data_IF_651501917976
#
_entry.id   IF_651501917976
#
_cell.length_a   1.000
_cell.length_b   1.000
_cell.length_c   1.000
_cell.angle_alpha   90.00
_cell.angle_beta   90.00
_cell.angle_gamma   90.00
#
_symmetry.space_group_name_H-M   'P 1'
#
loop_
_entity.id
_entity.type
_entity.pdbx_description
1 polymer ?
#
# COMPACT_ATOMS: atom_id res chain seq x y z
N UNK A 1 -1.97 -5.33 10.16
CA UNK A 1 -2.43 -4.08 10.34
C UNK A 1 -3.35 -3.25 9.36
N UNK A 2 -4.32 -2.82 9.92
CA UNK A 2 -5.14 -1.17 8.96
C UNK A 2 -4.40 -0.98 8.00
N UNK A 3 -5.03 -0.32 6.67
CA UNK A 3 -4.21 0.65 5.64
C UNK A 3 -3.70 1.77 7.20
N UNK A 4 -5.09 2.16 7.69
CA UNK A 4 -5.10 3.46 8.25
C UNK A 4 -4.35 3.59 9.73
N UNK A 5 -3.72 2.34 9.98
CA UNK A 5 -2.43 2.26 11.25
C UNK A 5 -0.95 2.29 10.32
N UNK A 6 -1.36 1.52 9.01
CA UNK A 6 0.24 1.99 8.43
C UNK A 6 0.45 3.29 8.45
N UNK A 7 -0.96 3.70 7.71
CA UNK A 7 -0.78 5.58 7.37
C UNK A 7 -0.36 6.12 8.19
N UNK A 8 -1.01 5.62 9.24
CA UNK A 8 -0.55 6.00 10.85
C UNK A 8 1.18 6.38 11.53
N UNK A 9 1.32 5.07 11.52
CA UNK A 9 2.81 4.59 11.73
C UNK A 9 3.82 5.50 10.54
N UNK A 10 3.90 5.16 9.04
CA UNK A 10 4.79 6.21 8.69
C UNK A 10 4.58 7.56 8.58
N UNK A 11 3.32 8.07 8.98
CA UNK A 11 3.52 9.75 9.07
C UNK A 11 4.40 9.88 10.45
N UNK A 12 4.33 9.08 11.41
CA UNK A 12 5.12 9.07 12.50
C UNK A 12 6.33 8.74 12.23
N UNK A 13 6.77 7.92 11.37
CA UNK A 13 8.36 7.63 10.70
C UNK A 13 8.61 8.72 10.09
N UNK A 14 8.15 9.28 9.35
CA UNK A 14 8.23 10.80 8.18
C UNK A 14 8.75 11.82 9.22
N UNK A 15 7.92 12.14 10.46
CA UNK A 15 7.90 13.11 11.16
C UNK A 15 9.68 13.01 12.27
N UNK A 16 9.60 11.67 12.84
CA UNK A 16 11.18 11.36 13.53
C UNK A 16 12.06 11.24 12.64
N UNK A 17 12.03 11.05 11.25
CA UNK A 17 13.07 10.81 10.16
C UNK A 17 14.17 12.42 10.24
N UNK A 18 13.80 13.55 10.69
CA UNK A 18 14.66 14.61 10.69
C UNK A 18 15.41 14.88 12.36
N UNK A 19 16.51 15.29 12.36
CA UNK A 19 17.07 15.39 13.41
C UNK A 19 16.97 16.48 14.08
N UNK A 20 16.72 17.53 13.63
CA UNK A 20 15.88 19.04 14.39
C UNK A 20 14.69 18.59 15.26
N UNK A 21 14.13 17.67 14.38
CA UNK A 21 12.72 16.78 15.51
C UNK A 21 12.78 16.36 16.22
N UNK A 22 14.04 15.52 16.26
CA UNK A 22 14.44 14.77 17.34
C UNK A 22 14.97 15.56 18.48
N UNK A 23 15.58 16.65 18.46
CA UNK A 23 16.20 17.11 19.01
C UNK A 23 15.24 17.57 20.07
N UNK A 24 14.15 18.56 19.45
CA UNK A 24 13.04 19.55 19.88
C UNK A 24 12.45 18.31 20.99
N UNK A 25 12.24 17.03 20.42
CA UNK A 25 10.99 15.95 21.19
C UNK A 25 12.02 15.15 22.64
N UNK A 26 13.10 15.18 22.09
CA UNK A 26 14.66 14.94 23.40
C UNK A 26 14.29 16.48 24.52
N UNK A 27 14.25 18.00 23.80
CA UNK A 27 14.24 18.52 24.91
C UNK A 27 12.63 18.71 25.60
N UNK A 28 11.69 18.33 25.01
CA UNK A 28 10.03 18.30 25.22
C UNK A 28 9.83 17.05 26.36
N UNK A 29 10.80 16.03 26.40
CA UNK A 29 10.75 14.62 26.98
C UNK A 29 11.31 14.99 28.61
N UNK A 30 12.35 15.87 28.59
CA UNK A 30 12.73 16.44 30.06
C UNK A 30 11.52 17.27 30.86
N UNK A 31 11.30 18.33 29.84
CA UNK A 31 10.35 19.39 30.46
C UNK A 31 9.60 20.23 29.09
N UNK A 32 8.77 21.77 29.68
CA UNK A 32 8.42 22.07 28.91
C UNK A 32 9.05 23.40 28.29
N UNK A 33 8.96 23.39 27.33
CA UNK A 33 9.61 24.72 26.58
C UNK A 33 8.71 25.77 25.58
N UNK A 34 9.22 27.04 25.43
CA UNK A 34 8.69 28.04 24.47
C UNK A 34 9.83 28.28 23.10
N UNK A 35 9.11 28.57 22.41
CA UNK A 35 9.78 28.35 20.88
C UNK A 35 10.97 29.04 21.26
N UNK A 36 11.13 30.16 21.75
CA UNK A 36 12.73 30.78 21.81
C UNK A 36 13.24 30.02 22.46
N UNK A 37 13.54 29.23 23.44
CA UNK A 37 14.23 28.12 24.66
C UNK A 37 14.93 27.39 23.49
N UNK A 38 13.79 27.02 22.56
CA UNK A 38 13.94 25.65 21.78
C UNK A 38 15.05 25.78 20.81
N UNK A 39 14.68 27.48 20.19
CA UNK A 39 15.25 28.24 19.58
C UNK A 39 16.98 28.62 19.59
N UNK A 40 16.67 28.65 21.05
CA UNK A 40 18.26 29.31 21.71
C UNK A 40 19.08 27.82 21.99
N UNK A 41 18.46 26.76 22.42
CA UNK A 41 18.93 26.04 22.92
C UNK A 41 19.51 25.02 21.57
N UNK A 42 18.99 24.88 20.56
CA UNK A 42 19.53 24.03 19.54
C UNK A 42 20.09 24.65 18.47
N UNK A 43 20.56 26.03 18.59
CA UNK A 43 20.99 27.18 17.66
C UNK A 43 20.02 27.24 16.48
N UNK A 44 19.20 27.21 16.66
CA UNK A 44 18.19 27.08 15.63
C UNK A 44 16.86 28.58 15.25
N UNK A 45 16.56 29.21 14.22
CA UNK A 45 15.79 30.12 13.85
C UNK A 45 14.29 29.73 14.79
N UNK A 46 13.58 30.35 15.36
CA UNK A 46 12.32 30.84 15.70
C UNK A 46 10.82 30.28 14.35
N UNK A 47 11.41 30.65 13.26
CA UNK A 47 10.56 29.99 12.19
C UNK A 47 10.79 28.57 12.31
N UNK A 48 11.66 28.40 12.10
CA UNK A 48 12.05 26.32 12.32
C UNK A 48 11.38 25.95 13.12
N UNK A 49 11.80 26.02 14.29
CA UNK A 49 11.01 25.50 15.48
C UNK A 49 9.45 25.26 15.58
N UNK A 50 8.82 26.66 15.14
CA UNK A 50 7.67 26.82 14.90
C UNK A 50 6.81 25.69 14.07
N UNK A 51 7.53 25.71 12.64
CA UNK A 51 7.18 25.00 11.81
C UNK A 51 7.20 23.25 12.39
N UNK A 52 8.39 22.99 12.64
CA UNK A 52 8.26 21.71 13.42
C UNK A 52 7.70 21.13 14.16
N UNK A 53 7.09 22.20 15.42
CA UNK A 53 6.31 21.67 16.55
C UNK A 53 4.72 22.31 15.92
N UNK A 54 4.39 22.71 14.72
CA UNK A 54 3.60 22.56 14.09
C UNK A 54 3.04 20.85 13.28
N UNK A 55 4.15 20.18 13.06
CA UNK A 55 4.01 19.51 12.09
C UNK A 55 3.70 18.19 13.40
N UNK A 56 4.76 18.17 14.46
CA UNK A 56 4.72 17.25 15.39
C UNK A 56 3.03 17.56 16.14
N UNK A 57 2.16 18.82 16.30
CA UNK A 57 0.95 18.65 16.75
C UNK A 57 -0.16 18.31 15.96
N UNK A 58 0.24 18.53 14.99
CA UNK A 58 -0.88 17.95 13.96
C UNK A 58 -0.50 16.09 13.92
N UNK A 59 0.41 15.58 14.31
CA UNK A 59 0.59 14.20 14.11
C UNK A 59 0.21 14.15 15.87
N UNK A 60 -0.20 15.10 16.57
CA UNK A 60 -0.44 14.74 18.34
C UNK A 60 0.44 14.37 19.03
N UNK A 61 2.14 14.65 18.56
CA UNK A 61 3.50 14.13 19.38
C UNK A 61 3.61 15.46 20.50
N UNK A 62 2.93 16.36 20.71
CA UNK A 62 3.49 17.47 21.30
C UNK A 62 1.86 18.51 21.59
N UNK A 63 1.78 18.92 22.58
CA UNK A 63 0.55 19.65 23.00
C UNK A 63 1.39 21.09 23.56
N UNK A 64 -0.04 22.17 23.04
CA UNK A 64 0.32 23.56 23.37
C UNK A 64 -0.32 24.39 24.56
N UNK A 65 0.09 25.34 25.26
CA UNK A 65 -1.39 26.05 26.16
C UNK A 65 -0.22 27.92 25.56
N UNK A 66 -1.64 28.40 26.15
CA UNK A 66 -0.34 29.38 25.92
C UNK A 66 -0.37 30.41 27.22
N UNK A 67 0.51 30.63 27.30
CA UNK A 67 0.96 31.36 28.77
C UNK A 67 1.29 32.91 28.70
N UNK A 68 0.73 33.59 29.01
CA UNK A 68 0.44 35.07 28.17
C UNK A 68 0.83 35.35 26.73
N UNK A 69 2.19 35.93 26.38
CA UNK A 69 2.40 35.80 25.17
C UNK A 69 3.10 35.04 24.31
N UNK A 70 3.19 34.16 25.46
CA UNK A 70 4.34 32.99 24.86
C UNK A 70 3.34 31.55 24.82
N UNK A 71 3.79 30.67 24.27
CA UNK A 71 3.15 29.35 23.80
C UNK A 71 4.31 28.62 24.31
N UNK A 72 3.84 27.59 25.35
CA UNK A 72 4.34 26.33 26.12
C UNK A 72 4.22 25.41 25.31
N UNK A 73 5.06 24.50 25.29
CA UNK A 73 4.69 23.03 24.46
C UNK A 73 5.49 21.90 25.47
N UNK A 74 5.01 20.97 25.13
CA UNK A 74 5.18 19.34 26.19
C UNK A 74 5.35 18.17 25.28
N UNK A 75 5.75 17.24 25.55
CA UNK A 75 5.45 16.04 25.07
C UNK A 75 4.23 15.22 25.39
N UNK A 76 3.83 14.73 23.80
CA UNK A 76 2.31 13.58 24.67
C UNK A 76 2.65 12.23 24.12
N UNK A 77 2.92 11.65 25.46
CA UNK A 77 3.24 10.23 25.00
C UNK A 77 2.02 9.75 24.96
N UNK A 78 0.65 9.53 25.16
CA UNK A 78 -0.63 8.85 24.50
C UNK A 78 -0.22 8.43 23.73
N UNK A 79 0.21 9.22 21.99
CA UNK A 79 0.03 8.66 20.91
C UNK A 79 1.53 7.60 20.81
N UNK A 80 2.31 7.47 21.71
CA UNK A 80 3.65 6.28 21.75
C UNK A 80 2.93 5.59 22.25
N UNK A 81 2.38 5.62 23.80
CA UNK A 81 1.99 4.06 24.46
C UNK A 81 1.00 3.59 23.68
N UNK A 82 0.10 4.26 22.98
CA UNK A 82 -0.87 3.23 21.82
C UNK A 82 -0.26 2.67 20.76
N UNK A 83 0.78 3.04 20.49
CA UNK A 83 1.78 2.63 19.64
C UNK A 83 2.78 1.53 19.92
N UNK A 84 3.06 1.33 20.79
CA UNK A 84 4.84 0.46 21.84
C UNK A 84 4.63 -0.59 21.67
N UNK A 85 3.45 -1.37 21.71
CA UNK A 85 3.58 -2.93 21.75
C UNK A 85 3.33 -3.45 20.54
N UNK A 86 2.21 -3.24 19.75
CA UNK A 86 1.34 -4.24 18.83
C UNK A 86 2.26 -3.98 17.69
N UNK A 87 2.48 -2.63 16.96
CA UNK A 87 2.87 -2.52 16.01
C UNK A 87 4.65 -3.01 15.93
N UNK A 88 5.44 -2.89 16.62
CA UNK A 88 6.61 -3.13 16.17
C UNK A 88 6.96 -4.69 16.79
N UNK A 89 5.93 -5.31 17.12
CA UNK A 89 5.57 -6.70 17.31
C UNK A 89 6.26 -7.94 15.80
N UNK A 90 6.94 -8.62 15.62
CA UNK A 90 7.53 -9.35 14.49
C UNK A 90 6.22 -10.07 13.83
N UNK A 91 5.40 -10.31 14.07
CA UNK A 91 3.90 -10.30 13.23
C UNK A 91 3.29 -9.64 12.59
N UNK A 92 3.34 -8.23 13.33
CA UNK A 92 3.30 -6.81 12.66
C UNK A 92 3.72 -6.74 11.76
N UNK A 93 4.70 -6.53 12.00
CA UNK A 93 5.88 -6.13 10.98
C UNK A 93 6.26 -6.88 9.69
N UNK A 94 5.91 -7.98 9.74
CA UNK A 94 5.42 -9.57 8.35
C UNK A 94 4.35 -9.11 7.94
N UNK A 95 3.36 -8.50 8.48
CA UNK A 95 2.19 -7.97 7.75
C UNK A 95 2.43 -7.01 6.74
N UNK A 96 3.24 -6.20 6.93
CA UNK A 96 3.94 -4.95 6.19
C UNK A 96 4.57 -5.59 4.67
N UNK A 97 4.86 -7.18 4.76
CA UNK A 97 5.11 -7.64 3.27
C UNK A 97 3.94 -8.28 3.65
N UNK A 98 3.04 -8.91 3.89
CA UNK A 98 1.93 -9.48 3.48
C UNK A 98 1.25 -8.92 2.15
N UNK A 99 1.24 -7.93 2.10
CA UNK A 99 1.31 -6.99 0.71
C UNK A 99 2.19 -7.08 -0.26
N UNK A 100 2.96 -8.25 0.10
CA UNK A 100 4.23 -8.05 -0.95
C UNK A 100 4.72 -9.82 -1.43
N UNK A 101 3.65 -10.83 -0.68
CA UNK A 101 2.86 -12.04 -1.10
C UNK A 101 2.46 -12.48 -1.82
N UNK A 102 2.92 -13.41 -2.36
CA UNK A 102 1.93 -13.33 -4.01
C UNK A 102 0.83 -13.20 -3.68
N UNK A 103 -0.33 -14.12 -3.14
CA UNK A 103 -1.48 -13.92 -2.51
C UNK A 103 -2.07 -12.55 -2.21
N UNK A 104 -1.11 -12.05 -1.46
CA UNK A 104 -1.19 -10.05 -1.27
C UNK A 104 -1.58 -9.51 -2.35
N UNK A 105 -0.55 -9.94 -3.63
CA UNK A 105 -0.60 -8.95 -4.62
C UNK A 105 -1.32 -9.34 -5.63
N UNK A 106 -1.71 -10.69 -5.93
CA UNK A 106 -2.67 -11.10 -6.51
C UNK A 106 -4.39 -10.13 -5.94
N UNK A 107 -4.79 -10.51 -4.99
CA UNK A 107 -5.78 -9.81 -4.28
C UNK A 107 -5.97 -8.35 -4.42
N UNK A 108 -5.12 -7.41 -4.61
CA UNK A 108 -4.95 -6.42 -5.12
C UNK A 108 -5.03 -5.94 -6.23
N UNK A 109 -4.39 -6.81 -7.28
CA UNK A 109 -4.71 -6.52 -8.67
C UNK A 109 -6.19 -6.97 -8.57
N UNK A 110 -6.65 -7.98 -8.68
CA UNK A 110 -8.41 -8.37 -8.44
C UNK A 110 -9.40 -7.26 -8.00
N UNK A 111 -8.76 -6.57 -6.80
CA UNK A 111 -9.31 -5.81 -6.33
C UNK A 111 -9.50 -4.33 -7.25
N UNK A 112 -8.64 -3.86 -7.88
CA UNK A 112 -7.83 -2.76 -8.51
C UNK A 112 -9.01 -3.08 -10.13
N UNK A 113 -8.68 -4.29 -10.52
CA UNK A 113 -9.22 -4.08 -11.95
C UNK A 113 -9.99 -4.67 -12.51
N UNK A 114 -10.98 -5.35 -10.92
CA UNK A 114 -12.26 -6.66 -11.07
C UNK A 114 -13.26 -5.54 -11.06
N UNK A 115 -14.15 -5.29 -11.48
CA UNK A 115 -15.61 -4.72 -10.56
C UNK A 115 -16.53 -5.45 -10.98
N UNK A 116 -17.52 -5.88 -9.94
CA UNK A 116 -18.76 -6.33 -10.57
C UNK A 116 -18.96 -7.26 -11.63
N UNK A 117 -17.72 -7.80 -11.22
CA UNK A 117 -17.22 -9.26 -12.37
C UNK A 117 -16.46 -8.85 -13.49
N UNK A 118 -16.35 -8.12 -13.94
CA UNK A 118 -15.78 -7.46 -15.30
C UNK A 118 -14.05 -6.42 -14.92
N UNK A 119 -13.37 -6.64 -16.03
CA UNK A 119 -12.10 -6.16 -16.24
C UNK A 119 -12.36 -4.87 -16.92
N UNK A 120 -11.99 -3.86 -15.59
CA UNK A 120 -12.01 -2.37 -16.41
C UNK A 120 -10.88 -1.95 -17.02
N UNK A 121 -10.12 -2.59 -16.85
CA UNK A 121 -8.81 -2.21 -17.85
C UNK A 121 -7.60 -2.93 -17.92
N UNK A 122 -6.99 -3.50 -18.95
CA UNK A 122 -5.29 -3.59 -19.14
C UNK A 122 -4.02 -3.68 -18.74
N UNK A 123 -3.78 -3.83 -17.78
CA UNK A 123 -2.96 -3.37 -16.60
C UNK A 123 -1.04 -3.04 -17.77
N UNK A 124 -0.99 -2.05 -17.69
CA UNK A 124 0.50 -2.01 -18.02
C UNK A 124 1.59 -3.00 -17.48
N UNK A 125 1.84 -3.01 -16.76
CA UNK A 125 2.73 -4.26 -16.05
C UNK A 125 2.67 -5.59 -16.36
N UNK A 126 3.56 -6.74 -16.96
CA UNK A 126 2.77 -7.98 -17.09
C UNK A 126 3.04 -8.81 -16.05
N UNK A 127 3.68 -8.59 -15.06
CA UNK A 127 2.86 -9.42 -13.48
C UNK A 127 1.43 -8.85 -13.08
N UNK A 128 1.05 -7.91 -13.25
CA UNK A 128 -0.78 -7.95 -13.45
C UNK A 128 -1.41 -8.30 -14.26
N UNK A 129 -1.20 -8.61 -15.68
CA UNK A 129 -1.94 -9.04 -16.56
C UNK A 129 -1.97 -10.22 -16.68
N UNK A 130 -0.72 -11.04 -16.06
CA UNK A 130 -0.77 -12.35 -15.42
C UNK A 130 -1.32 -12.93 -14.52
N UNK A 131 -1.90 -12.25 -13.90
CA UNK A 131 -2.78 -12.53 -12.32
C UNK A 131 -4.27 -12.42 -12.99
N UNK A 132 -4.66 -11.47 -13.93
CA UNK A 132 -5.90 -11.40 -14.93
C UNK A 132 -5.92 -12.32 -15.55
N UNK A 133 -5.17 -12.65 -16.40
CA UNK A 133 -4.93 -14.16 -17.54
C UNK A 133 -5.88 -15.47 -16.81
N UNK A 134 -4.81 -15.25 -15.44
CA UNK A 134 -4.95 -17.09 -14.63
C UNK A 134 -6.50 -16.78 -13.96
N UNK A 135 -7.25 -15.64 -13.46
CA UNK A 135 -8.64 -15.81 -12.89
C UNK A 135 -9.30 -15.46 -14.37
N UNK A 136 -8.83 -15.00 -15.31
CA UNK A 136 -9.65 -15.39 -16.79
C UNK A 136 -9.72 -17.03 -16.97
N UNK A 137 -8.77 -17.39 -17.09
CA UNK A 137 -8.67 -19.07 -17.30
C UNK A 137 -9.37 -19.90 -16.50
N UNK A 138 -9.79 -19.74 -14.97
CA UNK A 138 -11.13 -20.48 -14.85
C UNK A 138 -12.05 -20.61 -14.98
N UNK A 139 -12.29 -20.07 -16.09
CA UNK A 139 -13.50 -19.89 -16.84
C UNK A 139 -13.66 -21.38 -18.41
N UNK A 140 -12.09 -21.92 -17.98
CA UNK A 140 -11.95 -22.68 -19.53
C UNK A 140 -11.33 -23.92 -19.10
N UNK A 141 -12.29 -24.99 -18.91
CA UNK A 141 -11.77 -26.75 -18.20
C UNK A 141 -10.85 -27.02 -19.32
N UNK A 142 -10.26 -28.46 -18.51
CA UNK A 142 -8.72 -28.46 -19.45
C UNK A 142 -9.42 -29.69 -20.42
N UNK A 143 -10.22 -30.63 -19.76
CA UNK A 143 -10.47 -31.53 -20.78
C UNK A 143 -11.39 -31.44 -21.76
N UNK A 144 -11.65 -29.50 -22.54
CA UNK A 144 -12.24 -29.03 -23.14
C UNK A 144 -11.92 -28.49 -24.37
N UNK A 145 -12.75 -28.58 -25.87
CA UNK A 145 -12.32 -27.76 -26.61
C UNK A 145 -13.32 -26.81 -27.08
N UNK A 146 -12.74 -25.81 -27.60
CA UNK A 146 -13.36 -24.44 -27.63
C UNK A 146 -13.65 -24.10 -28.86
N UNK A 147 -14.06 -23.79 -29.91
CA UNK A 147 -14.50 -23.23 -31.03
C UNK A 147 -13.77 -21.76 -30.40
N UNK A 148 -12.97 -20.95 -31.35
CA UNK A 148 -12.23 -19.40 -31.69
C UNK A 148 -13.56 -18.44 -30.74
N UNK A 149 -15.18 -18.81 -31.89
CA UNK A 149 -16.41 -18.31 -31.36
C UNK A 149 -16.56 -17.94 -30.20
N UNK A 150 -16.20 -19.47 -29.31
CA UNK A 150 -16.93 -19.58 -27.85
C UNK A 150 -15.64 -18.72 -27.08
N UNK A 151 -14.49 -18.99 -27.33
CA UNK A 151 -13.70 -18.35 -26.60
C UNK A 151 -13.63 -16.66 -26.88
N UNK A 152 -14.17 -16.31 -27.72
CA UNK A 152 -14.38 -15.09 -27.91
C UNK A 152 -16.03 -14.51 -27.36
N UNK A 153 -16.90 -15.18 -27.37
CA UNK A 153 -17.87 -14.75 -26.51
C UNK A 153 -18.04 -15.34 -24.88
N UNK A 154 -17.59 -15.90 -24.25
CA UNK A 154 -17.26 -16.51 -22.75
C UNK A 154 -15.79 -14.63 -22.43
N UNK A 155 -15.11 -14.43 -23.24
CA UNK A 155 -13.73 -13.04 -22.96
C UNK A 155 -14.56 -12.10 -22.74
N UNK A 156 -16.15 -11.47 -23.75
CA UNK A 156 -16.34 -10.49 -24.24
C UNK A 156 -17.67 -10.24 -22.75
N UNK A 157 -17.73 -11.38 -21.91
CA UNK A 157 -18.37 -11.26 -20.58
C UNK A 157 -17.38 -10.43 -19.75
N UNK A 158 -16.09 -11.05 -19.57
CA UNK A 158 -15.28 -9.92 -18.76
C UNK A 158 -14.70 -8.83 -19.32
N UNK A 159 -14.27 -8.38 -20.55
CA UNK A 159 -13.85 -7.28 -21.48
C UNK A 159 -13.86 -7.32 -22.78
N UNK A 160 -13.92 -5.95 -23.40
CA UNK A 160 -14.47 -5.59 -24.77
C UNK A 160 -13.16 -5.97 -25.26
N UNK A 161 -12.05 -5.61 -25.01
CA UNK A 161 -10.72 -6.43 -25.86
C UNK A 161 -10.57 -7.76 -25.43
N UNK A 162 -11.31 -8.73 -25.62
CA UNK A 162 -11.09 -10.33 -25.98
C UNK A 162 -10.02 -10.63 -26.81
N UNK A 163 -9.29 -10.38 -27.55
CA UNK A 163 -8.70 -10.70 -28.89
C UNK A 163 -6.87 -10.79 -27.99
N UNK A 164 -7.04 -9.28 -26.82
CA UNK A 164 -5.58 -9.37 -26.10
C UNK A 164 -5.53 -10.84 -25.19
N UNK A 165 -6.56 -10.96 -24.34
CA UNK A 165 -6.70 -11.54 -23.60
C UNK A 165 -6.34 -13.26 -23.91
N UNK A 166 -6.76 -13.32 -25.12
CA UNK A 166 -7.21 -14.88 -25.98
C UNK A 166 -5.96 -14.90 -26.76
N UNK A 167 -5.12 -14.27 -27.49
CA UNK A 167 -3.46 -14.49 -27.11
C UNK A 167 -2.42 -14.49 -26.33
N UNK A 168 -2.86 -13.69 -25.55
CA UNK A 168 -2.24 -13.86 -24.20
C UNK A 168 -1.86 -15.11 -23.55
N UNK A 169 -2.87 -15.72 -23.53
CA UNK A 169 -3.07 -16.89 -22.86
C UNK A 169 -2.61 -17.82 -23.75
N UNK A 170 -2.30 -17.77 -24.96
CA UNK A 170 -1.62 -19.01 -26.17
C UNK A 170 -0.01 -18.21 -26.11
N UNK A 171 0.05 -16.99 -25.93
CA UNK A 171 1.67 -16.57 -26.02
C UNK A 171 2.31 -17.00 -25.19
N UNK A 172 1.36 -17.23 -23.43
CA UNK A 172 1.88 -17.74 -22.26
C UNK A 172 1.68 -19.42 -22.19
N UNK A 173 1.42 -20.15 -23.15
CA UNK A 173 1.16 -21.22 -23.29
C UNK A 173 0.00 -22.06 -22.51
N UNK A 174 -0.91 -21.17 -22.09
CA UNK A 174 -1.90 -21.75 -21.01
C UNK A 174 -2.77 -22.38 -21.89
N UNK A 175 -3.24 -22.26 -23.17
CA UNK A 175 -3.89 -22.17 -24.09
C UNK A 175 -2.82 -22.96 -25.44
N UNK A 176 -3.71 -23.88 -26.17
CA UNK A 176 -3.06 -24.09 -27.19
C UNK A 176 -4.18 -23.67 -28.07
N UNK A 177 -4.11 -23.58 -29.53
CA UNK A 177 -5.02 -23.24 -30.85
C UNK A 177 -4.38 -24.18 -31.82
N UNK A 178 -5.49 -24.71 -32.68
CA UNK A 178 -5.41 -25.39 -33.73
C UNK A 178 -6.26 -25.38 -34.32
N UNK A 179 -6.27 -24.90 -35.96
CA UNK A 179 -7.31 -24.69 -36.63
C UNK A 179 -8.67 -24.01 -36.43
N UNK A 180 -8.62 -23.01 -35.24
CA UNK A 180 -9.61 -21.68 -34.83
C UNK A 180 -10.12 -22.77 -33.69
N UNK A 181 -10.05 -24.16 -33.10
CA UNK A 181 -10.26 -24.35 -31.67
C UNK A 181 -8.97 -24.17 -31.23
N UNK A 182 -9.25 -23.90 -29.48
CA UNK A 182 -8.60 -23.61 -28.43
C UNK A 182 -8.72 -24.69 -27.27
N UNK A 183 -7.69 -24.93 -26.70
CA UNK A 183 -7.51 -26.00 -25.23
C UNK A 183 -6.59 -25.67 -24.36
N UNK A 184 -7.34 -25.58 -22.79
CA UNK A 184 -6.54 -25.18 -22.17
C UNK A 184 -5.39 -26.42 -21.52
N UNK A 185 -3.93 -25.99 -21.36
CA UNK A 185 -2.71 -26.65 -21.31
C UNK A 185 -2.79 -27.11 -19.94
N UNK A 186 -2.58 -28.44 -19.05
CA UNK A 186 -2.24 -28.58 -18.17
C UNK A 186 -0.85 -28.62 -17.62
N UNK A 187 -0.52 -27.53 -17.42
CA UNK A 187 1.60 -27.13 -16.67
C UNK A 187 1.71 -28.28 -16.32
N UNK A 188 2.01 -29.34 -16.89
CA UNK A 188 3.35 -30.13 -16.17
C UNK A 188 4.63 -29.67 -15.08
N UNK A 189 4.20 -29.57 -14.42
CA UNK A 189 5.10 -28.89 -13.05
C UNK A 189 6.34 -30.19 -13.52
N UNK A 190 7.51 -29.74 -14.09
CA UNK A 190 8.51 -30.65 -14.56
C UNK A 190 9.83 -29.89 -13.62
#
# INVERSE_FOLDING_TARGET
MGNEQFDTLLQFFKALGNESRLKILGLLANQEWSVSEIAEFLDLKEPTVSHHLATMKELGLVKVRAEGNTRIYWLDTKFLEGMSKDIFSQKNLATLVEDASEDGFEAKVKKTFIKEGRLTAIPAREKKKKVLMYWLLQNFEFDREYPEKEVNEILTQFHPDYAFWRRMMVDYGEMQRQRGIYWRVEQSNA
#
